data_IF_435597059809
#
_entry.id   IF_435597059809
#
_cell.length_a   1.000
_cell.length_b   1.000
_cell.length_c   1.000
_cell.angle_alpha   90.00
_cell.angle_beta   90.00
_cell.angle_gamma   90.00
#
_symmetry.space_group_name_H-M   'P 1'
#
loop_
_entity.id
_entity.type
_entity.pdbx_description
1 polymer ?
#
# COMPACT_ATOMS: atom_id res chain seq x y z
N UNK A 1 -10.52 14.84 5.28
CA UNK A 1 -11.27 13.16 3.99
C UNK A 1 -10.36 12.39 4.38
N UNK A 2 -11.15 11.26 4.82
CA UNK A 2 -10.78 10.14 4.96
C UNK A 2 -10.70 8.74 3.90
N UNK A 3 -9.28 8.53 3.85
CA UNK A 3 -9.01 7.49 2.81
C UNK A 3 -9.59 6.19 2.82
N UNK A 4 -9.46 5.23 1.61
CA UNK A 4 -9.84 4.09 1.89
C UNK A 4 -8.80 2.96 2.94
N UNK A 5 -7.76 3.49 2.92
CA UNK A 5 -6.20 2.93 3.57
C UNK A 5 -6.91 3.24 5.33
N UNK A 6 -7.45 4.09 5.88
CA UNK A 6 -7.96 4.39 6.79
C UNK A 6 -9.25 3.76 7.34
N UNK A 7 -9.83 3.69 6.73
CA UNK A 7 -11.25 3.11 6.62
C UNK A 7 -11.09 1.64 7.04
N UNK A 8 -9.86 1.16 6.14
CA UNK A 8 -9.85 -0.50 6.04
C UNK A 8 -9.26 -0.64 7.36
N UNK A 9 -8.33 -0.25 7.63
CA UNK A 9 -7.55 -0.43 9.06
C UNK A 9 -7.81 0.09 10.60
N UNK A 10 -8.95 0.87 10.12
CA UNK A 10 -10.19 0.84 11.56
C UNK A 10 -10.99 -0.08 11.88
N UNK A 11 -11.84 -0.45 10.76
CA UNK A 11 -12.84 -1.46 10.63
C UNK A 11 -12.33 -2.94 10.73
N UNK A 12 -12.62 -3.58 11.46
CA UNK A 12 -12.20 -4.69 12.05
C UNK A 12 -13.20 -6.04 11.03
N UNK A 13 -14.40 -5.37 10.93
CA UNK A 13 -14.78 -5.94 9.91
C UNK A 13 -14.77 -6.36 8.57
N UNK A 14 -13.91 -4.80 8.10
CA UNK A 14 -13.24 -5.19 6.86
C UNK A 14 -12.85 -5.61 6.57
N UNK A 15 -11.35 -5.94 7.44
CA UNK A 15 -10.45 -6.73 6.93
C UNK A 15 -10.40 -8.43 7.81
N UNK A 16 -11.28 -8.75 8.96
CA UNK A 16 -11.35 -9.74 9.10
C UNK A 16 -11.96 -11.17 8.62
N UNK A 17 -12.53 -10.62 7.58
CA UNK A 17 -12.95 -11.63 6.25
C UNK A 17 -11.66 -12.11 5.66
N UNK A 18 -10.34 -11.94 5.72
CA UNK A 18 -9.72 -12.31 5.23
C UNK A 18 -8.53 -12.97 6.43
N UNK A 19 -8.43 -12.82 7.47
CA UNK A 19 -7.73 -13.19 8.60
C UNK A 19 -7.46 -14.68 8.49
N UNK A 20 -7.89 -15.88 7.65
CA UNK A 20 -7.22 -16.90 7.62
C UNK A 20 -6.91 -17.19 6.01
N UNK A 21 -6.63 -16.61 4.73
CA UNK A 21 -6.47 -16.36 3.74
C UNK A 21 -5.30 -15.57 3.21
N UNK A 22 -4.46 -16.46 2.72
CA UNK A 22 -2.63 -15.74 2.63
C UNK A 22 -3.56 -14.37 1.33
N UNK A 23 -2.66 -13.24 1.65
CA UNK A 23 -2.99 -11.91 1.21
C UNK A 23 -1.76 -11.70 0.63
N UNK A 24 -2.27 -10.87 -1.08
CA UNK A 24 -1.26 -10.49 -1.18
C UNK A 24 -1.38 -8.81 -1.03
N UNK A 25 -0.86 -8.04 -0.95
CA UNK A 25 -1.14 -6.52 -1.34
C UNK A 25 -0.36 -5.75 -2.28
N UNK A 26 -0.58 -5.25 -2.86
CA UNK A 26 -0.70 -4.24 -3.87
C UNK A 26 -0.77 -2.86 -3.79
N UNK A 27 0.57 -2.03 -3.62
CA UNK A 27 0.46 -0.91 -3.60
C UNK A 27 1.90 -0.32 -4.16
N UNK A 28 2.11 1.20 -4.00
CA UNK A 28 2.92 1.76 -4.68
C UNK A 28 3.67 3.21 -3.58
N UNK A 29 4.64 3.57 -3.86
CA UNK A 29 5.52 4.50 -3.00
C UNK A 29 4.38 5.72 -2.32
N UNK A 30 3.47 6.11 -2.72
CA UNK A 30 1.79 6.95 -2.76
C UNK A 30 1.10 6.39 -1.65
N UNK A 31 0.89 5.21 -1.41
CA UNK A 31 0.28 4.10 -0.78
C UNK A 31 0.38 4.69 0.88
N UNK A 32 0.62 5.53 1.26
CA UNK A 32 0.69 6.03 2.45
C UNK A 32 -0.65 6.74 3.40
N UNK A 33 -0.48 6.81 4.64
CA UNK A 33 -1.61 7.54 5.72
C UNK A 33 -1.46 8.87 5.76
N UNK A 34 -2.31 9.62 6.15
CA UNK A 34 -1.61 11.09 6.41
C UNK A 34 -0.96 11.54 7.69
N UNK A 35 -0.03 10.68 7.68
CA UNK A 35 1.30 10.70 8.22
C UNK A 35 2.27 10.20 7.18
N UNK A 36 2.22 9.98 6.23
CA UNK A 36 3.13 9.15 5.33
C UNK A 36 3.67 8.20 5.91
N UNK A 37 2.80 7.53 6.04
CA UNK A 37 3.16 5.94 6.84
C UNK A 37 2.78 5.02 5.47
N UNK A 38 3.70 4.04 5.51
CA UNK A 38 3.64 3.17 3.94
C UNK A 38 2.40 2.32 4.47
N UNK A 39 1.76 2.06 3.61
CA UNK A 39 0.08 1.23 3.46
C UNK A 39 1.11 -0.21 4.15
N UNK A 40 1.68 -0.92 3.87
CA UNK A 40 2.28 -2.54 3.98
C UNK A 40 2.44 -2.43 5.62
N UNK A 41 3.25 -1.36 6.00
CA UNK A 41 3.36 -1.64 7.26
C UNK A 41 2.61 -1.60 7.85
N UNK A 42 1.43 -0.05 7.71
CA UNK A 42 0.28 -0.16 8.42
C UNK A 42 -0.53 -1.24 8.77
N UNK A 43 -0.73 -2.16 7.41
CA UNK A 43 -1.38 -3.17 7.58
C UNK A 43 -0.63 -4.38 8.30
N UNK A 44 0.72 -4.94 8.41
CA UNK A 44 1.28 -5.53 9.35
C UNK A 44 1.02 -4.85 10.57
N UNK A 45 1.18 -3.69 11.16
CA UNK A 45 1.00 -3.36 12.57
C UNK A 45 -0.20 -3.85 12.82
N UNK A 46 -1.33 -2.96 12.47
CA UNK A 46 -2.77 -2.96 12.58
C UNK A 46 -3.41 -3.74 12.56
N UNK A 47 -2.79 -5.10 11.86
CA UNK A 47 -4.09 -6.03 11.45
C UNK A 47 -3.68 -7.32 11.61
N UNK A 48 -4.54 -8.55 11.89
CA UNK A 48 -4.15 -9.89 11.98
C UNK A 48 -4.03 -10.70 10.71
N UNK A 49 -3.59 -10.09 9.27
CA UNK A 49 -4.07 -10.55 8.00
C UNK A 49 -2.83 -11.01 7.45
N UNK A 50 -2.62 -12.21 7.14
CA UNK A 50 -1.26 -12.73 6.54
C UNK A 50 -0.92 -12.40 5.22
N UNK A 51 0.11 -11.94 5.61
CA UNK A 51 0.28 -10.85 4.41
C UNK A 51 1.75 -11.73 3.77
N UNK A 52 1.42 -12.47 2.59
CA UNK A 52 2.06 -13.70 1.87
C UNK A 52 3.21 -13.27 0.67
N UNK A 53 2.37 -11.87 0.19
CA UNK A 53 3.52 -11.14 -0.51
C UNK A 53 2.82 -9.44 -0.80
N UNK A 54 3.91 -9.22 -1.83
CA UNK A 54 4.11 -7.75 -1.95
C UNK A 54 3.78 -7.72 -3.37
N UNK A 55 2.72 -6.46 -4.18
CA UNK A 55 3.16 -6.38 -5.46
C UNK A 55 3.13 -4.86 -5.26
N UNK A 56 3.90 -4.62 -6.33
CA UNK A 56 4.42 -3.64 -6.90
C UNK A 56 3.85 -2.85 -8.47
N UNK A 57 2.74 -1.85 -8.96
CA UNK A 57 2.93 -1.42 -10.09
C UNK A 57 4.36 -0.98 -11.03
N UNK A 58 4.30 -0.86 -12.28
CA UNK A 58 5.09 -0.13 -12.95
C UNK A 58 6.11 0.89 -12.03
N UNK A 59 7.16 1.07 -12.00
CA UNK A 59 8.13 1.78 -11.39
C UNK A 59 8.88 1.14 -9.75
N UNK A 60 7.91 0.09 -9.39
CA UNK A 60 8.52 -0.78 -8.75
C UNK A 60 7.65 -0.74 -7.03
N UNK A 61 8.23 -1.33 -5.73
CA UNK A 61 7.39 -1.12 -4.80
C UNK A 61 7.24 0.02 -3.83
N UNK A 62 8.90 0.50 -3.81
CA UNK A 62 9.29 1.23 -3.15
C UNK A 62 10.20 2.41 -4.12
N UNK A 63 9.26 2.67 -5.30
CA UNK A 63 9.96 3.42 -6.56
C UNK A 63 11.49 3.48 -6.64
N UNK A 64 12.37 2.37 -6.42
CA UNK A 64 13.29 1.68 -6.85
C UNK A 64 13.45 1.47 -8.22
N UNK A 65 12.16 1.45 -9.15
CA UNK A 65 12.82 1.45 -10.37
C UNK A 65 12.16 2.81 -11.17
N UNK A 66 13.09 3.82 -11.58
CA UNK A 66 12.75 4.90 -12.04
C UNK A 66 13.17 4.18 -13.93
N UNK A 67 12.00 4.66 -14.30
CA UNK A 67 12.43 5.41 -15.73
C UNK A 67 13.05 6.19 -16.11
N UNK A 68 14.23 6.62 -17.08
CA UNK A 68 14.88 7.49 -17.24
C UNK A 68 13.95 8.82 -17.12
N UNK A 69 14.23 9.49 -15.73
CA UNK A 69 13.51 10.79 -15.61
C UNK A 69 14.30 11.71 -16.64
N UNK A 70 13.82 12.07 -18.20
CA UNK A 70 14.51 12.92 -19.10
C UNK A 70 13.35 14.08 -18.91
N UNK A 71 13.99 14.89 -18.64
CA UNK A 71 13.27 16.94 -18.69
C UNK A 71 12.05 16.47 -19.56
N UNK A 72 11.01 16.98 -19.80
CA UNK A 72 10.04 17.29 -21.41
C UNK A 72 10.76 18.79 -21.54
N UNK A 73 11.24 19.04 -23.03
CA UNK A 73 11.43 20.27 -23.70
C UNK A 73 10.90 21.51 -23.54
N UNK A 74 9.62 21.16 -22.94
CA UNK A 74 8.17 22.46 -22.69
C UNK A 74 7.61 22.02 -21.79
N UNK A 75 6.79 23.24 -20.75
CA UNK A 75 5.82 23.51 -19.77
C UNK A 75 4.94 22.75 -20.30
#
# INVERSE_FOLDING_TARGET
>A
MKMGLEVFLESEKLHSKYKNKKVGWLCHAASVNQNLKHSLDLVLEKTKLNITAAFGPQHGFMAEKQDNMIESEDF
#
